data_IF_061996942723
#
_entry.id   IF_061996942723
#
_cell.length_a   1.000
_cell.length_b   1.000
_cell.length_c   1.000
_cell.angle_alpha   90.00
_cell.angle_beta   90.00
_cell.angle_gamma   90.00
#
_symmetry.space_group_name_H-M   'P 1'
#
loop_
_entity.id
_entity.type
_entity.pdbx_description
1 polymer ?
#
# COMPACT_ATOMS: atom_id res chain seq x y z
N UNK A 1 -54.39 8.04 31.69
CA UNK A 1 -53.51 7.51 32.13
C UNK A 1 -52.49 6.90 31.12
N UNK A 2 -53.03 7.07 29.81
CA UNK A 2 -52.88 6.30 28.62
C UNK A 2 -51.56 7.12 27.46
N UNK A 3 -51.09 8.42 28.11
CA UNK A 3 -50.60 9.54 27.25
C UNK A 3 -49.01 9.73 27.78
N UNK A 4 -49.42 9.30 29.01
CA UNK A 4 -47.53 9.41 29.45
C UNK A 4 -46.53 8.10 29.01
N UNK A 5 -47.16 7.06 29.01
CA UNK A 5 -46.63 5.85 28.72
C UNK A 5 -46.15 6.23 26.72
N UNK A 6 -46.51 6.92 26.10
CA UNK A 6 -46.66 6.81 24.68
C UNK A 6 -45.29 7.40 24.41
N UNK A 7 -45.45 8.83 25.19
CA UNK A 7 -44.00 9.99 25.28
C UNK A 7 -42.84 9.08 25.73
N UNK A 8 -42.78 8.25 26.83
CA UNK A 8 -42.30 7.44 27.27
C UNK A 8 -41.46 6.57 25.94
N UNK A 9 -42.17 5.33 25.22
CA UNK A 9 -41.76 4.91 24.65
C UNK A 9 -41.38 5.80 23.46
N UNK A 10 -41.68 7.11 22.92
CA UNK A 10 -41.49 7.83 21.66
C UNK A 10 -39.81 8.04 22.18
N UNK A 11 -39.48 8.53 23.74
CA UNK A 11 -38.13 9.30 24.36
C UNK A 11 -37.16 7.75 23.37
N UNK A 12 -37.56 6.80 24.60
CA UNK A 12 -36.47 5.27 24.33
C UNK A 12 -36.61 5.34 22.80
N UNK A 13 -37.23 4.98 22.01
CA UNK A 13 -37.10 4.73 20.35
C UNK A 13 -36.19 5.94 20.10
N UNK A 14 -35.89 7.43 20.42
CA UNK A 14 -35.42 8.42 19.70
C UNK A 14 -34.05 8.12 20.39
N UNK A 15 -33.80 7.88 22.18
CA UNK A 15 -32.17 7.40 22.20
C UNK A 15 -31.97 6.17 21.74
N UNK A 16 -32.94 4.65 21.41
CA UNK A 16 -32.45 4.20 20.48
C UNK A 16 -31.74 3.96 18.86
N UNK A 17 -32.68 4.91 18.23
CA UNK A 17 -32.25 5.80 17.02
C UNK A 17 -30.85 6.61 16.74
N UNK A 18 -30.60 7.34 17.90
CA UNK A 18 -29.24 7.84 17.68
C UNK A 18 -27.70 7.27 18.06
N UNK A 19 -28.10 6.09 19.50
CA UNK A 19 -26.88 4.77 19.43
C UNK A 19 -27.35 4.29 18.19
N UNK A 20 -28.03 3.94 17.85
CA UNK A 20 -27.88 3.07 16.47
C UNK A 20 -27.28 3.22 14.83
N UNK A 21 -27.53 4.54 15.13
CA UNK A 21 -26.76 5.77 14.11
C UNK A 21 -25.32 5.57 14.03
N UNK A 22 -25.08 6.02 15.59
CA UNK A 22 -23.80 6.89 16.06
C UNK A 22 -22.79 4.82 15.95
N UNK A 23 -23.38 4.11 16.57
CA UNK A 23 -22.88 2.51 16.50
C UNK A 23 -22.11 2.17 15.32
N UNK A 24 -23.13 2.60 14.17
CA UNK A 24 -23.16 1.96 12.96
C UNK A 24 -21.88 2.90 12.06
N UNK A 25 -21.72 4.24 12.52
CA UNK A 25 -20.71 4.68 11.86
C UNK A 25 -19.53 4.36 12.56
N UNK A 26 -19.25 3.97 13.89
CA UNK A 26 -18.19 3.90 14.43
C UNK A 26 -17.34 2.95 14.16
N UNK A 27 -18.36 1.63 13.53
CA UNK A 27 -17.85 0.21 13.55
C UNK A 27 -17.50 0.08 11.80
N UNK A 28 -18.06 1.13 11.22
CA UNK A 28 -17.73 1.52 9.86
C UNK A 28 -16.50 1.86 9.40
N UNK A 29 -16.15 2.77 10.36
CA UNK A 29 -14.79 3.38 10.63
C UNK A 29 -13.34 2.48 10.99
N UNK A 30 -14.04 1.57 11.92
CA UNK A 30 -13.11 0.98 12.61
C UNK A 30 -12.95 -0.30 11.85
N UNK A 31 -13.79 -0.45 11.26
CA UNK A 31 -13.81 -1.68 10.07
C UNK A 31 -12.78 -1.27 8.72
N UNK A 32 -13.07 0.32 8.50
CA UNK A 32 -12.05 0.85 7.29
C UNK A 32 -10.61 0.65 7.80
N UNK A 33 -10.35 0.93 8.80
CA UNK A 33 -8.76 1.32 9.57
C UNK A 33 -8.34 -0.24 9.70
N UNK A 34 -9.29 -1.49 10.27
CA UNK A 34 -8.61 -2.70 10.23
C UNK A 34 -8.41 -3.56 8.66
N UNK A 35 -9.21 -3.00 7.66
CA UNK A 35 -8.94 -3.32 6.47
C UNK A 35 -7.43 -2.60 5.74
N UNK A 36 -7.41 -1.21 6.28
CA UNK A 36 -6.16 -0.41 5.97
C UNK A 36 -5.74 -1.38 6.38
N UNK A 37 -5.11 -1.22 7.54
CA UNK A 37 -3.76 -2.05 8.29
C UNK A 37 -3.60 -3.43 8.09
N UNK A 38 -4.62 -4.75 7.56
CA UNK A 38 -4.29 -5.72 7.09
C UNK A 38 -3.56 -5.73 5.72
N UNK A 39 -4.05 -4.52 4.77
CA UNK A 39 -3.69 -4.40 3.63
C UNK A 39 -2.05 -3.83 3.67
N UNK A 40 -1.66 -2.92 4.41
CA UNK A 40 -0.45 -2.68 5.01
C UNK A 40 0.43 -3.77 5.24
N UNK A 41 -0.25 -4.84 5.86
CA UNK A 41 0.30 -6.11 6.65
C UNK A 41 0.66 -6.92 5.66
N UNK A 42 -0.25 -7.03 4.72
CA UNK A 42 0.10 -7.67 3.48
C UNK A 42 1.30 -7.65 2.46
N UNK A 43 1.03 -6.46 1.97
CA UNK A 43 2.13 -5.70 1.24
C UNK A 43 3.67 -5.82 2.16
N UNK A 44 4.00 -5.96 3.07
CA UNK A 44 4.87 -6.44 3.80
C UNK A 44 5.46 -8.22 3.82
N UNK A 45 3.83 -8.92 4.39
CA UNK A 45 4.22 -9.87 4.27
C UNK A 45 5.19 -10.59 3.23
N UNK A 46 4.31 -9.78 1.75
CA UNK A 46 4.45 -10.34 0.15
C UNK A 46 6.04 -9.51 0.23
N UNK A 47 6.44 -8.58 0.57
CA UNK A 47 8.05 -8.49 0.17
C UNK A 47 8.95 -9.56 0.77
N UNK A 48 8.38 -9.79 1.96
CA UNK A 48 9.62 -10.78 2.84
C UNK A 48 9.52 -12.22 2.01
N UNK A 49 8.25 -12.57 2.12
CA UNK A 49 7.68 -14.07 1.21
C UNK A 49 8.44 -14.10 0.09
N UNK A 50 8.63 -12.89 -0.82
CA UNK A 50 9.54 -12.87 -2.42
C UNK A 50 10.91 -12.72 -1.38
N UNK A 51 11.47 -12.32 -1.03
CA UNK A 51 12.95 -12.08 -0.41
C UNK A 51 13.04 -13.60 -0.10
N UNK A 52 12.14 -14.18 0.45
CA UNK A 52 12.72 -15.42 1.15
C UNK A 52 12.72 -16.91 -0.19
N UNK A 53 12.22 -16.76 -1.24
CA UNK A 53 11.70 -17.59 -2.39
C UNK A 53 13.17 -17.23 -3.15
N UNK A 54 13.60 -15.76 -2.90
CA UNK A 54 14.67 -15.63 -4.16
C UNK A 54 15.99 -16.05 -3.34
N UNK A 55 15.95 -15.49 -2.33
CA UNK A 55 17.67 -15.47 -1.55
C UNK A 55 18.43 -16.72 -1.98
N UNK A 56 17.91 -18.19 -2.25
CA UNK A 56 18.77 -19.16 -2.54
C UNK A 56 19.07 -19.33 -4.28
N UNK A 57 18.45 -18.05 -4.64
CA UNK A 57 19.03 -18.46 -6.33
C UNK A 57 19.93 -17.74 -6.16
N UNK A 58 21.19 -18.53 -7.03
CA UNK A 58 22.79 -18.04 -7.09
C UNK A 58 22.86 -16.80 -8.58
N UNK A 59 22.06 -17.11 -9.47
CA UNK A 59 21.75 -15.51 -10.60
C UNK A 59 19.95 -15.89 -10.70
N UNK A 60 19.32 -14.72 -10.32
CA UNK A 60 18.45 -14.34 -11.49
C UNK A 60 18.74 -13.68 -12.51
N UNK A 61 18.94 -14.18 -13.67
CA UNK A 61 19.49 -13.31 -14.96
C UNK A 61 17.94 -12.81 -15.86
N UNK A 62 16.84 -12.76 -15.26
CA UNK A 62 15.58 -11.73 -15.68
C UNK A 62 15.90 -10.33 -14.74
N UNK A 63 16.53 -9.73 -15.81
CA UNK A 63 16.21 -8.19 -15.68
C UNK A 63 14.36 -7.96 -16.03
N UNK A 64 13.47 -8.89 -15.50
CA UNK A 64 12.61 -8.59 -16.05
C UNK A 64 11.48 -8.09 -15.24
N UNK A 65 10.38 -7.89 -16.20
CA UNK A 65 9.73 -6.75 -16.77
C UNK A 65 8.25 -7.95 -16.30
N UNK A 66 8.58 -8.53 -16.29
CA UNK A 66 7.42 -9.58 -16.28
C UNK A 66 6.99 -9.83 -14.75
N UNK A 67 5.26 -9.55 -14.91
CA UNK A 67 4.50 -10.07 -13.44
C UNK A 67 4.60 -10.94 -13.20
N UNK A 68 5.45 -11.05 -12.06
CA UNK A 68 5.33 -12.86 -10.69
C UNK A 68 4.15 -12.94 -10.17
N UNK A 69 2.99 -12.29 -10.02
CA UNK A 69 2.37 -12.43 -9.24
C UNK A 69 1.60 -13.98 -9.70
N UNK A 70 1.54 -14.39 -11.05
CA UNK A 70 1.08 -16.20 -11.21
C UNK A 70 1.54 -16.71 -10.62
N UNK A 71 3.39 -16.94 -10.78
CA UNK A 71 4.19 -17.67 -9.66
C UNK A 71 3.71 -17.44 -8.51
N UNK A 72 4.13 -16.48 -8.20
CA UNK A 72 3.82 -15.82 -6.55
C UNK A 72 2.59 -16.72 -5.82
N UNK A 73 1.34 -17.10 -6.48
CA UNK A 73 -0.50 -17.63 -6.49
C UNK A 73 0.16 -19.17 -6.25
N UNK A 74 1.12 -19.96 -7.52
CA UNK A 74 1.15 -21.29 -7.64
C UNK A 74 1.86 -21.94 -6.35
N UNK A 75 3.20 -21.00 -6.01
CA UNK A 75 3.96 -21.17 -4.38
C UNK A 75 3.34 -20.81 -3.12
N UNK A 76 1.75 -19.96 -3.35
CA UNK A 76 1.39 -20.26 -1.99
C UNK A 76 2.15 -18.80 -1.16
N UNK A 77 3.16 -17.99 -2.15
CA UNK A 77 3.72 -17.00 -1.29
C UNK A 77 2.73 -15.88 -1.28
N UNK A 78 1.97 -15.85 -1.85
CA UNK A 78 1.26 -14.40 -1.79
C UNK A 78 0.03 -14.71 -0.38
N UNK A 79 0.19 -13.74 -0.07
CA UNK A 79 -1.02 -13.66 1.40
C UNK A 79 -2.04 -14.14 1.01
N UNK A 80 -3.04 -14.43 1.94
CA UNK A 80 -4.40 -14.86 1.55
C UNK A 80 -5.62 -13.60 1.51
N UNK A 81 -6.38 -13.71 0.92
CA UNK A 81 -7.78 -12.62 0.72
C UNK A 81 -6.66 -11.38 0.14
N UNK A 82 -5.47 -11.10 -0.20
CA UNK A 82 -4.71 -9.96 -0.32
C UNK A 82 -5.44 -9.43 -1.78
N UNK A 83 -5.50 -10.49 -2.88
CA UNK A 83 -5.95 -10.12 -4.13
C UNK A 83 -7.09 -10.64 -4.67
N UNK A 84 -7.88 -10.41 -5.72
CA UNK A 84 -9.08 -11.08 -6.03
C UNK A 84 -8.80 -11.59 -7.59
N UNK A 85 -9.91 -12.43 -8.05
CA UNK A 85 -9.61 -12.69 -9.35
C UNK A 85 -8.79 -12.33 -10.18
N UNK A 86 -8.98 -10.51 -10.54
CA UNK A 86 -8.41 -10.03 -11.47
C UNK A 86 -6.64 -9.45 -11.05
N UNK A 87 -6.67 -9.48 -10.05
CA UNK A 87 -5.68 -9.57 -9.41
C UNK A 87 -5.66 -7.53 -8.97
N UNK A 88 -6.95 -7.36 -7.74
CA UNK A 88 -7.29 -6.53 -7.80
C UNK A 88 -6.99 -6.37 -6.41
N UNK A 89 -6.58 -5.48 -5.44
CA UNK A 89 -6.63 -5.82 -3.87
C UNK A 89 -7.94 -5.45 -3.26
N UNK A 90 -8.49 -5.69 -2.14
CA UNK A 90 -9.12 -5.17 -1.48
C UNK A 90 -10.20 -3.36 -1.70
N UNK A 91 -9.46 -2.56 -1.94
CA UNK A 91 -9.42 -1.28 -2.62
C UNK A 91 -9.92 -1.28 -4.05
N UNK A 92 -9.44 -2.19 -5.08
CA UNK A 92 -10.04 -2.56 -6.33
C UNK A 92 -8.78 -1.82 -6.68
N UNK A 93 -7.72 -1.56 -6.46
CA UNK A 93 -6.34 -0.71 -7.05
C UNK A 93 -5.87 -2.44 -7.99
N UNK A 94 -5.24 -2.15 -9.37
CA UNK A 94 -4.75 -3.38 -9.74
C UNK A 94 -3.09 -3.20 -9.41
N UNK A 95 -3.11 -4.70 -8.73
CA UNK A 95 -1.68 -5.07 -8.60
C UNK A 95 -0.86 -5.57 -9.80
N UNK A 96 0.47 -5.80 -9.89
CA UNK A 96 1.62 -6.35 -10.33
C UNK A 96 2.87 -6.56 -9.43
N UNK A 97 3.37 -7.51 -9.80
CA UNK A 97 4.54 -7.72 -8.91
C UNK A 97 6.03 -8.13 -9.92
N UNK A 98 7.22 -7.35 -9.58
CA UNK A 98 8.22 -7.89 -10.62
C UNK A 98 9.34 -7.97 -9.75
N UNK A 99 10.14 -9.16 -10.00
CA UNK A 99 11.07 -8.74 -9.34
C UNK A 99 12.51 -8.57 -10.21
N UNK A 100 13.56 -7.35 -10.11
CA UNK A 100 14.68 -7.07 -10.32
C UNK A 100 15.82 -7.32 -9.33
N UNK A 101 16.89 -7.80 -10.01
CA UNK A 101 18.47 -7.80 -9.43
C UNK A 101 18.58 -6.42 -9.34
N UNK A 102 19.94 -6.24 -8.72
CA UNK A 102 20.93 -5.28 -8.75
C UNK A 102 22.06 -5.18 -7.94
N UNK A 103 23.26 -5.56 -8.25
CA UNK A 103 24.56 -5.50 -7.56
C UNK A 103 24.44 -6.38 -6.58
N UNK A 104 23.76 -8.25 -6.68
CA UNK A 104 23.18 -9.15 -5.64
C UNK A 104 22.30 -8.71 -4.90
N UNK A 105 21.76 -7.78 -5.14
CA UNK A 105 20.33 -7.40 -3.93
C UNK A 105 19.32 -7.97 -5.42
N UNK A 106 18.13 -8.89 -4.55
CA UNK A 106 17.02 -9.06 -4.76
C UNK A 106 15.92 -7.72 -4.53
N UNK A 107 15.46 -7.34 -5.49
CA UNK A 107 14.46 -5.97 -5.22
C UNK A 107 13.03 -6.47 -5.85
N UNK A 108 12.02 -7.16 -4.99
CA UNK A 108 10.69 -6.66 -5.15
C UNK A 108 10.21 -5.26 -5.52
N UNK A 109 9.36 -5.64 -6.78
CA UNK A 109 8.52 -4.30 -7.19
C UNK A 109 7.23 -5.20 -6.98
N UNK A 110 6.03 -3.64 -6.05
CA UNK A 110 4.97 -4.00 -6.48
C UNK A 110 4.20 -2.80 -7.16
N UNK A 111 3.61 -2.85 -8.01
CA UNK A 111 2.43 -1.41 -8.67
C UNK A 111 1.34 -2.24 -8.32
N UNK A 112 1.08 -0.59 -7.56
CA UNK A 112 -0.45 -0.47 -7.46
C UNK A 112 -0.88 0.75 -8.21
N UNK A 113 -1.88 0.24 -9.56
CA UNK A 113 -2.51 1.08 -10.15
C UNK A 113 -3.80 1.54 -9.59
N UNK A 114 -4.06 2.76 -9.03
CA UNK A 114 -5.56 3.28 -9.08
C UNK A 114 -5.74 4.22 -10.20
N UNK A 115 -7.43 4.06 -10.08
CA UNK A 115 -8.76 4.97 -11.04
C UNK A 115 -8.85 6.03 -9.91
N UNK A 116 -9.21 7.35 -10.84
CA UNK A 116 -9.33 8.80 -10.03
C UNK A 116 -10.30 8.15 -8.88
N UNK A 117 -10.38 8.05 -7.40
CA UNK A 117 -11.05 7.82 -6.47
C UNK A 117 -10.61 9.04 -5.49
N UNK A 118 -11.93 8.95 -4.04
CA UNK A 118 -11.09 8.80 -3.12
C UNK A 118 -10.15 8.07 -2.38
N UNK A 119 -10.60 6.57 -2.95
CA UNK A 119 -9.90 5.59 -2.50
C UNK A 119 -8.13 5.44 -2.84
N UNK A 120 -8.30 6.08 -4.07
CA UNK A 120 -6.92 6.22 -4.56
C UNK A 120 -6.21 7.62 -3.62
N UNK A 121 -6.82 8.45 -3.54
CA UNK A 121 -5.96 9.77 -2.20
C UNK A 121 -5.72 8.57 -0.99
N UNK A 122 -6.98 7.99 -0.54
CA UNK A 122 -6.36 7.05 1.02
C UNK A 122 -5.13 5.78 0.61
N UNK A 123 -5.11 5.25 -0.20
CA UNK A 123 -4.08 4.47 -1.16
C UNK A 123 -2.70 4.92 -0.88
N UNK A 124 -3.00 6.40 -1.44
CA UNK A 124 -1.79 6.93 -1.44
C UNK A 124 -0.98 7.46 0.20
N UNK A 125 -2.17 7.67 0.56
CA UNK A 125 -1.72 8.30 2.13
C UNK A 125 -1.47 7.13 3.02
N UNK A 126 -2.11 5.78 2.66
CA UNK A 126 -1.72 4.59 3.36
C UNK A 126 -0.18 4.22 3.14
N UNK A 127 0.35 4.72 1.94
CA UNK A 127 1.89 3.81 1.58
C UNK A 127 2.55 4.52 2.14
N UNK A 128 2.27 5.96 2.19
CA UNK A 128 3.49 6.77 3.06
C UNK A 128 3.26 6.51 4.48
N UNK A 129 2.79 5.87 4.84
CA UNK A 129 2.59 5.13 6.78
C UNK A 129 3.47 3.87 6.81
N UNK A 130 3.77 3.23 5.87
CA UNK A 130 4.31 1.97 5.93
C UNK A 130 5.57 2.16 6.29
N UNK A 131 6.19 1.29 6.79
CA UNK A 131 7.20 1.49 8.27
C UNK A 131 8.66 1.29 7.18
N UNK A 132 9.05 2.29 6.76
CA UNK A 132 10.48 2.00 5.62
C UNK A 132 11.55 1.72 5.97
N UNK A 133 11.64 1.93 7.55
CA UNK A 133 12.79 2.07 8.44
C UNK A 133 12.79 0.86 9.39
N UNK A 134 12.03 -0.20 9.56
CA UNK A 134 11.62 -1.32 10.23
C UNK A 134 11.82 -2.50 9.33
N UNK A 135 10.87 -2.46 8.42
CA UNK A 135 10.72 -3.14 7.27
C UNK A 135 11.85 -3.40 6.31
N UNK A 136 11.70 -4.54 5.08
CA UNK A 136 12.65 -4.90 4.28
C UNK A 136 12.27 -3.52 3.13
N UNK A 137 11.42 -2.68 3.09
CA UNK A 137 10.65 -2.18 2.30
C UNK A 137 11.54 -0.67 2.23
N UNK A 138 12.18 -0.44 0.24
CA UNK A 138 12.90 0.54 0.35
C UNK A 138 12.48 2.02 0.12
N UNK A 139 11.79 1.76 -0.67
CA UNK A 139 11.32 2.98 -1.63
C UNK A 139 9.61 3.03 -1.40
N UNK A 140 9.09 4.14 -1.23
CA UNK A 140 7.41 3.93 -1.85
C UNK A 140 7.69 5.46 -3.35
N UNK A 141 7.20 5.04 -4.31
CA UNK A 141 7.42 6.07 -5.20
C UNK A 141 5.67 6.15 -5.96
N UNK A 142 5.78 6.90 -6.18
CA UNK A 142 3.99 7.67 -6.99
C UNK A 142 4.56 8.48 -7.84
N UNK A 143 3.05 8.75 -8.97
CA UNK A 143 3.35 8.81 -10.06
C UNK A 143 1.94 9.13 -10.48
N UNK A 144 1.95 9.77 -11.49
CA UNK A 144 0.15 10.39 -12.46
C UNK A 144 0.64 9.87 -13.75
N UNK A 145 -0.60 9.08 -13.81
CA UNK A 145 -0.73 8.35 -15.32
C UNK A 145 -0.34 6.76 -15.35
N UNK A 146 -0.27 6.37 -16.26
CA UNK A 146 0.02 4.59 -16.39
C UNK A 146 1.36 4.46 -16.12
N UNK A 147 2.18 5.05 -17.15
CA UNK A 147 4.18 5.09 -16.85
C UNK A 147 4.23 5.80 -16.51
N UNK A 148 5.45 5.12 -15.21
CA UNK A 148 6.06 5.70 -13.76
C UNK A 148 7.25 6.06 -14.32
N UNK A 149 7.46 5.41 -15.08
CA UNK A 149 9.29 4.89 -15.54
C UNK A 149 10.00 6.68 -15.43
N UNK A 150 9.52 7.29 -16.14
CA UNK A 150 9.84 8.65 -16.11
C UNK A 150 9.51 9.92 -15.51
N UNK A 151 8.38 9.61 -14.91
CA UNK A 151 7.62 10.99 -14.35
C UNK A 151 6.98 10.61 -13.22
N UNK A 152 8.24 10.41 -12.33
CA UNK A 152 8.30 10.99 -10.79
C UNK A 152 7.88 11.52 -10.03
N UNK A 153 6.66 11.63 -9.74
CA UNK A 153 6.27 12.67 -8.49
C UNK A 153 6.93 13.10 -7.57
N UNK A 154 7.21 11.57 -6.48
CA UNK A 154 7.69 11.63 -5.36
C UNK A 154 8.35 10.37 -5.02
N UNK A 155 9.41 10.30 -4.36
CA UNK A 155 10.40 9.03 -4.17
C UNK A 155 10.13 9.01 -2.30
N UNK A 156 9.91 8.63 -1.50
CA UNK A 156 10.17 8.53 -0.35
C UNK A 156 10.85 7.15 0.33
N UNK A 157 12.20 7.54 0.90
CA UNK A 157 12.86 6.53 1.18
C UNK A 157 13.40 6.31 2.40
N UNK A 158 13.05 4.99 2.91
CA UNK A 158 14.07 4.41 4.20
C UNK A 158 15.43 4.83 4.74
N UNK A 159 15.69 4.84 5.90
CA UNK A 159 17.07 4.79 5.90
C UNK A 159 17.76 3.78 5.93
N UNK A 160 17.38 2.11 5.56
CA UNK A 160 17.99 1.21 5.30
C UNK A 160 18.89 1.17 4.03
N UNK A 161 18.26 2.09 3.06
CA UNK A 161 18.75 1.86 1.77
C UNK A 161 20.63 1.99 1.55
N UNK A 162 21.10 0.66 1.06
CA UNK A 162 22.28 0.64 0.76
C UNK A 162 22.70 2.23 -0.13
N UNK A 163 23.95 2.33 0.18
CA UNK A 163 24.21 3.48 -0.50
C UNK A 163 24.51 3.76 -1.92
N UNK A 164 24.84 2.60 -2.86
CA UNK A 164 25.26 2.33 -3.92
C UNK A 164 23.68 2.38 -4.57
N UNK A 165 22.14 2.49 -3.48
CA UNK A 165 21.57 2.73 -4.19
C UNK A 165 21.11 4.05 -4.46
N UNK A 166 21.29 4.88 -3.65
CA UNK A 166 21.17 5.99 -3.61
C UNK A 166 21.98 7.17 -4.76
N UNK A 167 22.91 6.36 -5.09
CA UNK A 167 23.74 6.95 -6.02
C UNK A 167 22.70 6.88 -7.78
N UNK A 168 22.16 5.59 -8.07
CA UNK A 168 21.40 5.79 -8.72
C UNK A 168 19.72 6.24 -8.85
N UNK A 169 19.16 6.53 -7.57
CA UNK A 169 18.26 7.19 -6.70
C UNK A 169 18.56 8.14 -6.57
N UNK A 170 18.85 9.33 -7.17
CA UNK A 170 19.67 10.57 -5.97
C UNK A 170 18.35 11.89 -5.82
N UNK A 171 16.84 11.18 -6.62
CA UNK A 171 16.10 12.14 -5.71
C UNK A 171 14.96 11.15 -4.54
N UNK A 172 15.60 10.98 -3.80
CA UNK A 172 15.06 9.99 -2.36
C UNK A 172 14.95 11.25 -1.65
N UNK A 173 13.93 11.52 -1.08
CA UNK A 173 13.37 12.59 0.06
C UNK A 173 12.90 11.35 0.95
N UNK A 174 13.47 11.70 2.32
CA UNK A 174 13.37 11.18 3.52
C UNK A 174 12.28 11.63 3.96
N UNK A 175 10.95 11.24 4.71
CA UNK A 175 9.92 11.84 5.28
C UNK A 175 10.44 12.90 6.87
N UNK A 176 10.14 13.69 6.65
CA UNK A 176 9.80 14.40 7.78
C UNK A 176 8.72 15.23 7.99
N UNK A 177 8.62 16.37 8.94
CA UNK A 177 7.51 16.72 9.38
C UNK A 177 6.81 17.82 8.08
N UNK A 178 8.62 18.45 7.53
CA UNK A 178 8.45 19.57 7.17
C UNK A 178 7.65 18.60 5.34
N UNK A 179 7.99 17.74 5.17
CA UNK A 179 7.66 17.48 3.51
C UNK A 179 6.82 16.52 3.74
N UNK A 180 5.81 16.22 4.41
CA UNK A 180 4.80 15.08 4.87
C UNK A 180 3.49 16.02 4.26
N UNK A 181 3.46 17.13 4.79
CA UNK A 181 2.18 17.79 4.48
C UNK A 181 2.17 18.23 2.79
N UNK A 182 2.97 18.71 2.18
CA UNK A 182 3.18 18.55 1.00
C UNK A 182 2.83 17.49 0.32
N UNK A 183 3.44 16.27 0.58
CA UNK A 183 3.41 14.76 -0.43
C UNK A 183 1.79 14.25 0.22
N UNK A 184 1.53 14.71 1.26
CA UNK A 184 -0.45 14.53 1.56
C UNK A 184 -1.02 15.58 0.34
N UNK A 185 -0.60 16.61 0.41
CA UNK A 185 -1.58 17.51 -0.48
C UNK A 185 -1.43 16.98 -1.67
N UNK A 186 -0.15 16.51 -2.60
CA UNK A 186 -0.27 16.28 -3.97
C UNK A 186 -1.01 14.58 -4.06
N UNK A 187 -1.48 14.29 -2.79
CA UNK A 187 -1.39 12.87 -3.37
C UNK A 187 -3.56 13.12 -3.42
N UNK A 188 -3.79 14.85 -3.45
CA UNK A 188 -5.02 14.61 -3.72
C UNK A 188 -5.26 14.77 -5.35
N UNK A 189 -4.17 15.05 -5.69
CA UNK A 189 -4.31 14.75 -7.58
C UNK A 189 -4.62 13.54 -7.73
N UNK A 190 -4.63 12.30 -6.77
CA UNK A 190 -5.55 11.22 -6.94
C UNK A 190 -6.69 11.03 -7.65
N UNK A 191 -7.50 11.84 -6.93
CA UNK A 191 -8.88 11.89 -6.46
C UNK A 191 -9.42 12.34 -8.50
N UNK A 192 -8.67 12.85 -9.01
CA UNK A 192 -8.80 13.23 -10.53
C UNK A 192 -8.25 12.50 -11.55
N UNK A 193 -6.96 12.09 -10.97
CA UNK A 193 -6.34 11.64 -12.05
C UNK A 193 -5.84 10.42 -12.02
N UNK A 194 -5.31 9.52 -12.77
CA UNK A 194 -4.93 8.13 -12.45
C UNK A 194 -3.81 8.07 -11.77
N UNK A 195 -3.30 7.19 -10.47
CA UNK A 195 -2.02 7.43 -10.03
C UNK A 195 -1.25 6.13 -9.85
N UNK A 196 0.02 6.32 -10.15
CA UNK A 196 0.39 4.71 -9.85
C UNK A 196 1.35 4.94 -8.52
N UNK A 197 1.51 3.68 -7.97
CA UNK A 197 2.06 3.73 -6.58
C UNK A 197 3.24 2.66 -6.98
N UNK A 198 4.78 2.95 -6.45
CA UNK A 198 5.58 1.45 -6.96
C UNK A 198 6.32 1.62 -5.53
N UNK A 199 5.88 0.07 -5.00
CA UNK A 199 7.03 -0.13 -3.67
C UNK A 199 7.65 -1.04 -4.03
N UNK A 200 9.00 -0.37 -3.59
CA UNK A 200 10.39 -1.04 -4.09
C UNK A 200 10.55 -2.11 -2.66
N UNK A 201 11.15 -3.20 -2.40
CA UNK A 201 11.67 -3.50 -1.35
C UNK A 201 13.02 -4.44 -1.91
N UNK A 202 13.77 -4.84 -0.67
CA UNK A 202 15.19 -5.39 -1.00
C UNK A 202 15.87 -6.09 0.01
N UNK A 203 16.70 -6.94 0.05
CA UNK A 203 17.30 -7.57 0.78
C UNK A 203 18.86 -7.72 0.54
N UNK A 204 20.03 -7.58 1.29
CA UNK A 204 21.30 -7.80 0.74
C UNK A 204 21.70 -9.18 0.65
N UNK A 205 21.87 -9.70 -0.06
CA UNK A 205 21.78 -11.35 -1.09
C UNK A 205 23.67 -10.91 -0.63
N UNK A 206 24.26 -11.49 0.95
CA UNK A 206 25.66 -11.64 0.54
C UNK A 206 25.61 -12.89 0.44
N UNK A 207 26.21 -13.31 -0.77
CA UNK A 207 27.04 -14.42 -1.26
C UNK A 207 28.02 -14.32 -1.21
#
# INVERSE_FOLDING_TARGET
MLFRSMIEMLGVLAIIGVLSVSGIAGYSKAMEKFKRNKWLQQIETLSFSIIDLYKNQAKYTNQGSDDILPLLKSVGALPPDMLDKNNRDIFGNKVSAYVSTWNNWIRPHFQFDTNPSHNALQTCKDLLHLPLDVTSIWTVTFCTGKNCWNNWKYRICGKKLPPEYLEIVPECQYLTTYNISEIINNCKICIQEHCTFLVISGNNIYY
#
